data_IF_688186549558
#
_entry.id   IF_688186549558
#
_cell.length_a   1.000
_cell.length_b   1.000
_cell.length_c   1.000
_cell.angle_alpha   90.00
_cell.angle_beta   90.00
_cell.angle_gamma   90.00
#
_symmetry.space_group_name_H-M   'P 1'
#
loop_
_entity.id
_entity.type
_entity.pdbx_description
1 polymer ?
#
# COMPACT_ATOMS: atom_id res chain seq x y z
N UNK A 1 64.57 -12.42 -6.91
CA UNK A 1 64.05 -13.49 -5.77
C UNK A 1 62.82 -12.84 -5.46
N UNK A 2 61.57 -14.29 -5.36
CA UNK A 2 60.07 -14.16 -5.87
C UNK A 2 59.68 -13.12 -4.65
N UNK A 3 58.28 -12.78 -5.01
CA UNK A 3 57.20 -11.78 -3.99
C UNK A 3 56.57 -13.10 -3.16
N UNK A 4 56.03 -12.27 -2.15
CA UNK A 4 54.80 -13.54 -0.87
C UNK A 4 53.66 -12.55 -1.11
N UNK A 5 52.69 -12.44 -1.92
CA UNK A 5 51.76 -11.52 -1.56
C UNK A 5 50.83 -12.49 -1.49
N UNK A 6 50.81 -12.99 0.24
CA UNK A 6 49.18 -13.62 0.75
C UNK A 6 48.09 -12.83 0.08
N UNK A 7 47.35 -13.33 -1.14
CA UNK A 7 45.45 -13.34 -0.88
C UNK A 7 45.20 -13.88 0.58
N UNK A 8 44.14 -13.01 0.76
CA UNK A 8 43.27 -13.19 1.95
C UNK A 8 42.56 -14.29 1.08
N UNK A 9 42.43 -15.58 1.24
CA UNK A 9 41.22 -17.27 1.18
C UNK A 9 39.65 -16.73 0.93
N UNK A 10 39.19 -17.34 0.28
CA UNK A 10 37.56 -17.30 0.35
C UNK A 10 36.78 -15.90 0.11
N UNK A 11 36.65 -15.40 -0.94
CA UNK A 11 35.22 -14.89 -1.11
C UNK A 11 34.08 -15.56 -0.76
N UNK A 12 33.18 -15.12 0.28
CA UNK A 12 32.13 -15.86 1.34
C UNK A 12 31.06 -16.07 -0.29
N UNK A 13 31.05 -16.98 -1.27
CA UNK A 13 30.03 -17.71 -2.10
C UNK A 13 29.00 -17.34 -1.86
N UNK A 14 28.63 -16.02 -2.52
CA UNK A 14 27.37 -15.43 -1.96
C UNK A 14 26.55 -16.73 -2.97
N UNK A 15 25.74 -17.33 -1.85
CA UNK A 15 24.52 -18.06 -2.76
C UNK A 15 23.21 -17.02 -3.52
N UNK A 16 23.58 -16.55 -4.18
CA UNK A 16 22.75 -15.36 -5.16
C UNK A 16 21.96 -16.56 -6.13
N UNK A 17 20.77 -16.73 -5.59
CA UNK A 17 19.85 -17.16 -6.24
C UNK A 17 18.57 -17.47 -5.06
N UNK A 18 17.07 -16.98 -5.50
CA UNK A 18 16.51 -17.54 -4.29
C UNK A 18 16.39 -18.55 -4.13
N UNK A 19 15.89 -18.85 -2.81
CA UNK A 19 16.29 -20.29 -2.09
C UNK A 19 14.23 -20.50 -2.29
N UNK A 20 14.17 -21.95 -3.03
CA UNK A 20 13.20 -22.84 -3.13
C UNK A 20 11.97 -22.11 -2.26
N UNK A 21 12.12 -21.95 -0.92
CA UNK A 21 11.62 -21.42 -0.08
C UNK A 21 11.24 -20.17 -0.08
N UNK A 22 11.93 -19.19 -0.68
CA UNK A 22 11.53 -17.79 -0.95
C UNK A 22 10.54 -17.26 -1.99
N UNK A 23 10.85 -18.50 -2.67
CA UNK A 23 10.17 -18.23 -4.24
C UNK A 23 8.72 -19.00 -3.81
N UNK A 24 8.53 -20.16 -2.97
CA UNK A 24 7.58 -20.16 -2.42
C UNK A 24 6.49 -19.53 -1.42
N UNK A 25 7.18 -18.54 -0.67
CA UNK A 25 6.62 -17.55 -0.31
C UNK A 25 6.28 -16.27 -0.96
N UNK A 26 6.92 -15.97 -1.94
CA UNK A 26 6.51 -14.95 -2.90
C UNK A 26 5.54 -15.10 -3.64
N UNK A 27 5.31 -16.54 -4.17
CA UNK A 27 4.18 -17.40 -5.31
C UNK A 27 2.78 -17.28 -4.39
N UNK A 28 3.27 -17.43 -3.08
CA UNK A 28 2.14 -17.54 -1.64
C UNK A 28 1.49 -16.35 -1.74
N UNK A 29 2.43 -15.33 -1.53
CA UNK A 29 1.98 -14.04 -1.30
C UNK A 29 1.11 -13.12 -2.51
N UNK A 30 1.63 -13.69 -3.91
CA UNK A 30 1.40 -13.08 -5.15
C UNK A 30 -0.18 -13.84 -5.12
N UNK A 31 -0.10 -15.24 -4.85
CA UNK A 31 -1.97 -16.12 -4.95
C UNK A 31 -2.57 -15.08 -4.62
N UNK A 32 -2.40 -15.17 -3.09
CA UNK A 32 -3.34 -14.22 -1.96
C UNK A 32 -3.63 -12.70 -2.69
N UNK A 33 -2.44 -12.21 -3.18
CA UNK A 33 -3.05 -10.60 -3.88
C UNK A 33 -3.70 -10.70 -5.01
N UNK A 34 -3.92 -11.75 -5.60
CA UNK A 34 -4.52 -11.93 -7.25
C UNK A 34 -6.19 -12.23 -6.04
N UNK A 35 -5.90 -13.07 -5.27
CA UNK A 35 -7.94 -13.04 -4.85
C UNK A 35 -8.54 -12.04 -4.22
N UNK A 36 -7.79 -11.11 -3.53
CA UNK A 36 -7.74 -9.66 -3.06
C UNK A 36 -8.49 -9.11 -4.09
N UNK A 37 -7.20 -8.84 -5.10
CA UNK A 37 -7.36 -8.38 -6.02
C UNK A 37 -9.06 -8.64 -6.83
N UNK A 38 -9.05 -10.02 -6.86
CA UNK A 38 -10.42 -10.50 -7.77
C UNK A 38 -11.52 -10.15 -6.94
N UNK A 39 -11.29 -10.52 -5.69
CA UNK A 39 -12.55 -10.01 -4.87
C UNK A 39 -12.82 -8.47 -4.90
N UNK A 40 -12.22 -7.30 -4.76
CA UNK A 40 -12.23 -5.99 -5.25
C UNK A 40 -12.92 -5.84 -6.20
N UNK A 41 -12.20 -6.35 -7.51
CA UNK A 41 -12.76 -6.19 -9.02
C UNK A 41 -14.16 -6.87 -8.93
N UNK A 42 -15.03 -7.67 -7.99
CA UNK A 42 -16.34 -8.57 -8.36
C UNK A 42 -17.65 -7.52 -7.50
N UNK A 43 -16.93 -7.72 -6.10
CA UNK A 43 -17.37 -6.39 -5.50
C UNK A 43 -17.55 -4.93 -6.33
N UNK A 44 -16.69 -4.22 -7.47
CA UNK A 44 -17.08 -3.17 -8.30
C UNK A 44 -18.04 -3.74 -9.45
N UNK A 45 -17.80 -5.23 -9.54
CA UNK A 45 -18.82 -5.51 -10.73
C UNK A 45 -20.13 -5.41 -10.45
N UNK A 46 -20.03 -6.24 -8.98
CA UNK A 46 -21.81 -5.66 -8.30
C UNK A 46 -22.18 -4.75 -7.71
N UNK A 47 -21.28 -3.19 -7.56
CA UNK A 47 -21.57 -2.48 -7.75
C UNK A 47 -21.73 -1.42 -8.96
N UNK A 48 -22.04 -2.16 -10.34
CA UNK A 48 -22.19 -1.85 -12.12
C UNK A 48 -23.16 -0.24 -12.01
N UNK A 49 -24.25 -1.20 -11.32
CA UNK A 49 -25.65 -0.18 -11.93
C UNK A 49 -25.50 0.88 -10.98
N UNK A 50 -25.22 1.08 -9.70
CA UNK A 50 -24.64 2.61 -9.29
C UNK A 50 -23.42 3.59 -9.71
N UNK A 51 -22.47 2.62 -10.18
CA UNK A 51 -21.70 3.35 -11.04
C UNK A 51 -21.97 3.67 -12.55
N UNK A 52 -22.38 3.02 -13.19
CA UNK A 52 -23.12 3.50 -14.48
C UNK A 52 -24.11 4.86 -14.09
N UNK A 53 -24.69 4.94 -13.37
CA UNK A 53 -25.69 6.29 -12.81
C UNK A 53 -24.91 6.81 -12.41
N UNK A 54 -23.65 6.74 -11.57
CA UNK A 54 -22.77 8.04 -11.34
C UNK A 54 -21.45 7.78 -12.14
N UNK A 55 -21.16 8.17 -13.45
CA UNK A 55 -20.54 7.43 -14.37
C UNK A 55 -19.11 8.30 -13.64
N UNK A 56 -19.50 9.99 -12.57
CA UNK A 56 -18.20 10.20 -12.32
C UNK A 56 -16.74 9.15 -10.79
N UNK A 57 -18.09 8.41 -10.78
CA UNK A 57 -17.70 7.83 -9.42
C UNK A 57 -16.71 6.50 -10.23
N UNK A 58 -16.99 6.45 -11.08
CA UNK A 58 -15.90 4.90 -12.03
C UNK A 58 -14.21 5.56 -11.94
N UNK A 59 -14.58 6.98 -12.20
CA UNK A 59 -13.13 7.74 -12.30
C UNK A 59 -12.30 7.74 -10.90
N UNK A 60 -12.84 8.15 -9.87
CA UNK A 60 -12.52 7.99 -8.64
C UNK A 60 -12.08 6.63 -8.02
N UNK A 61 -12.19 5.42 -8.41
CA UNK A 61 -12.23 4.07 -8.12
C UNK A 61 -10.84 4.05 -8.17
N UNK A 62 -10.16 3.92 -9.21
CA UNK A 62 -8.87 3.60 -9.90
C UNK A 62 -7.81 4.53 -8.70
N UNK A 63 -7.88 5.68 -8.89
CA UNK A 63 -7.11 6.93 -8.30
C UNK A 63 -6.86 6.55 -7.02
N UNK A 64 -8.22 6.20 -5.90
CA UNK A 64 -8.48 5.94 -4.94
C UNK A 64 -7.43 5.00 -4.15
N UNK A 65 -7.61 3.87 -5.32
CA UNK A 65 -6.95 2.20 -4.96
C UNK A 65 -5.70 2.35 -5.41
N UNK A 66 -5.17 3.15 -6.15
CA UNK A 66 -3.83 3.65 -6.32
C UNK A 66 -3.00 4.31 -5.14
N UNK A 67 -3.53 5.43 -5.15
CA UNK A 67 -3.24 6.67 -3.37
C UNK A 67 -3.18 5.50 -2.78
N UNK A 68 -4.13 4.84 -1.96
CA UNK A 68 -3.81 3.54 -1.03
C UNK A 68 -2.68 2.89 -1.23
N UNK A 69 -2.70 1.94 -2.51
CA UNK A 69 -1.55 1.35 -2.45
C UNK A 69 -0.24 2.06 -2.52
N UNK A 70 -0.07 3.09 -2.88
CA UNK A 70 1.38 3.25 -2.66
C UNK A 70 1.81 4.35 -1.37
N UNK A 71 0.57 5.07 -1.05
CA UNK A 71 1.09 5.48 0.45
C UNK A 71 1.55 4.33 1.54
N UNK A 72 0.45 3.02 1.61
CA UNK A 72 1.18 2.31 2.76
C UNK A 72 2.05 1.10 2.13
N UNK A 73 1.80 0.69 1.12
CA UNK A 73 3.49 0.26 0.40
C UNK A 73 4.60 1.05 0.59
N UNK A 74 4.58 2.78 0.56
CA UNK A 74 6.19 2.70 1.55
C UNK A 74 5.96 3.24 2.39
N UNK A 75 4.87 2.70 3.66
CA UNK A 75 4.99 3.26 4.84
C UNK A 75 5.44 1.68 4.87
N UNK A 76 5.00 0.54 4.32
CA UNK A 76 5.24 -0.76 4.49
C UNK A 76 6.72 -0.74 4.40
N UNK A 77 7.30 -0.38 3.42
CA UNK A 77 9.08 -0.44 2.75
C UNK A 77 9.83 0.22 4.09
N UNK A 78 8.98 1.22 4.64
CA UNK A 78 9.86 2.24 5.93
C UNK A 78 10.02 0.98 7.27
N UNK A 79 9.01 0.66 6.97
CA UNK A 79 8.67 -0.28 8.47
C UNK A 79 9.57 -1.46 8.44
N UNK A 80 9.25 -1.92 6.63
CA UNK A 80 10.47 -3.34 6.77
C UNK A 80 12.21 -3.16 6.96
N UNK A 81 12.38 -1.52 6.79
CA UNK A 81 14.04 -1.48 6.90
C UNK A 81 13.96 -1.11 8.09
N UNK A 82 13.55 -0.46 8.85
CA UNK A 82 13.64 -0.34 10.30
C UNK A 82 13.27 -1.59 11.36
N UNK A 83 12.69 -2.94 10.30
CA UNK A 83 12.56 -4.09 11.18
C UNK A 83 13.95 -4.33 10.79
N UNK A 84 14.62 -4.48 9.95
CA UNK A 84 15.59 -5.02 9.61
C UNK A 84 16.81 -4.20 9.94
N UNK A 85 17.26 -3.48 10.12
CA UNK A 85 17.80 -2.25 11.18
C UNK A 85 17.62 -2.39 12.75
N UNK A 86 17.03 -3.73 12.94
CA UNK A 86 16.40 -3.69 14.66
C UNK A 86 16.28 -2.30 15.18
N UNK A 87 16.17 -0.96 14.38
CA UNK A 87 15.44 -0.13 15.00
C UNK A 87 13.76 -0.12 15.37
N UNK A 88 13.38 -1.49 15.10
CA UNK A 88 11.71 -1.77 15.04
C UNK A 88 11.55 -1.87 16.62
N UNK A 89 10.39 -0.98 17.50
CA UNK A 89 9.68 -1.16 18.17
C UNK A 89 8.83 -0.85 17.80
N UNK A 90 7.47 -1.74 18.56
CA UNK A 90 6.18 -1.35 18.42
C UNK A 90 5.71 -0.75 19.34
N UNK A 91 5.76 0.39 18.85
CA UNK A 91 5.39 1.81 19.69
C UNK A 91 4.54 2.71 18.66
N UNK A 92 3.14 2.61 19.35
CA UNK A 92 2.21 3.03 18.76
C UNK A 92 2.13 5.13 18.86
N UNK A 93 3.39 5.43 20.04
CA UNK A 93 3.28 6.55 20.01
C UNK A 93 3.39 7.75 18.70
N UNK A 94 3.19 9.32 18.79
CA UNK A 94 3.54 9.74 17.89
C UNK A 94 5.29 9.59 17.44
N UNK A 95 5.55 9.63 18.52
CA UNK A 95 7.43 9.66 18.28
C UNK A 95 8.00 8.28 17.57
N UNK A 96 7.01 6.81 17.77
CA UNK A 96 7.72 6.02 17.30
C UNK A 96 7.59 5.83 16.26
N UNK A 97 8.50 4.99 15.28
CA UNK A 97 8.38 4.48 14.62
C UNK A 97 7.25 3.98 13.54
N UNK A 98 6.35 3.32 13.79
CA UNK A 98 5.58 2.50 13.49
C UNK A 98 3.69 3.80 13.72
N UNK A 99 3.90 4.50 14.77
CA UNK A 99 2.81 5.53 15.11
C UNK A 99 2.92 6.79 14.49
N UNK A 100 3.93 7.09 14.28
CA UNK A 100 5.01 8.66 13.08
C UNK A 100 4.49 8.06 11.64
N UNK A 101 4.85 6.54 11.25
CA UNK A 101 4.45 6.49 9.66
C UNK A 101 3.21 6.56 9.56
N UNK A 102 2.29 5.85 10.51
CA UNK A 102 1.23 5.33 10.45
C UNK A 102 0.33 6.89 10.04
N UNK A 103 0.51 8.01 11.15
CA UNK A 103 -0.05 9.28 11.25
C UNK A 103 0.73 9.66 9.70
N UNK A 104 1.58 9.93 9.33
CA UNK A 104 2.00 10.63 8.38
C UNK A 104 1.10 9.92 7.06
N UNK A 105 0.75 8.57 6.99
CA UNK A 105 0.32 7.83 5.88
C UNK A 105 -1.02 8.53 6.22
N UNK A 106 -1.75 8.39 7.16
CA UNK A 106 -3.19 8.63 7.59
C UNK A 106 -3.29 10.45 6.89
N UNK A 107 -2.56 11.11 7.29
CA UNK A 107 -2.49 12.74 7.13
C UNK A 107 -2.16 13.22 5.65
N UNK A 108 -1.33 11.96 5.21
CA UNK A 108 -0.90 11.87 3.63
C UNK A 108 -2.17 11.67 2.46
N UNK A 109 -3.23 10.46 2.79
CA UNK A 109 -4.31 9.64 2.24
C UNK A 109 -5.52 10.77 2.87
N UNK A 110 -5.70 11.56 3.44
CA UNK A 110 -6.65 12.45 3.66
C UNK A 110 -6.18 13.83 3.21
N UNK A 111 -5.39 14.29 3.11
CA UNK A 111 -5.00 15.80 2.34
C UNK A 111 -5.25 14.74 0.54
N UNK A 112 -4.59 13.47 0.19
CA UNK A 112 -4.71 13.64 -1.68
C UNK A 112 -6.49 12.86 -1.28
N UNK A 113 -7.08 12.59 -0.61
CA UNK A 113 -8.50 12.30 -0.56
C UNK A 113 -9.38 13.56 -1.27
N UNK A 114 -8.71 15.08 -0.63
CA UNK A 114 -9.31 15.88 -0.90
C UNK A 114 -8.73 16.25 -2.67
N UNK A 115 -7.38 16.57 -2.83
CA UNK A 115 -6.75 16.64 -3.61
C UNK A 115 -7.68 15.67 -5.06
N UNK A 116 -7.97 14.28 -4.93
CA UNK A 116 -8.86 13.51 -5.70
C UNK A 116 -10.14 13.92 -6.07
N UNK A 117 -10.78 14.40 -5.12
CA UNK A 117 -11.97 14.77 -4.93
C UNK A 117 -11.93 16.08 -6.11
N UNK A 118 -11.48 17.18 -5.87
CA UNK A 118 -11.04 18.18 -6.67
C UNK A 118 -11.10 17.37 -8.45
N UNK A 119 -9.62 17.04 -8.33
CA UNK A 119 -9.22 16.42 -9.49
C UNK A 119 -10.20 15.91 -10.52
N UNK A 120 -11.19 14.74 -9.23
CA UNK A 120 -12.43 13.94 -10.21
C UNK A 120 -13.61 14.81 -10.80
N UNK A 121 -14.09 16.36 -9.74
CA UNK A 121 -15.11 17.05 -10.10
C UNK A 121 -14.07 17.67 -11.73
N UNK A 122 -13.08 17.89 -11.90
CA UNK A 122 -12.47 18.99 -12.65
C UNK A 122 -12.39 17.70 -14.16
N UNK A 123 -12.32 16.61 -14.35
CA UNK A 123 -12.27 15.50 -15.12
C UNK A 123 -13.78 14.92 -15.14
N UNK A 124 -14.88 15.01 -14.22
CA UNK A 124 -16.08 14.97 -14.40
C UNK A 124 -17.01 16.42 -15.60
N UNK A 125 -16.53 17.56 -15.20
CA UNK A 125 -16.75 18.29 -15.98
C UNK A 125 -15.92 18.73 -17.17
N UNK A 126 -14.99 18.50 -17.26
CA UNK A 126 -14.24 18.11 -18.75
C UNK A 126 -14.83 17.13 -19.73
N UNK A 127 -15.05 15.82 -18.90
CA UNK A 127 -16.15 14.91 -19.56
C UNK A 127 -17.73 15.12 -19.85
N UNK A 128 -18.12 16.42 -19.59
CA UNK A 128 -19.21 16.20 -19.55
C UNK A 128 -20.56 16.44 -18.83
N UNK A 129 -19.61 14.84 -17.76
CA UNK A 129 -20.47 14.44 -16.56
C UNK A 129 -20.91 14.97 -15.87
N UNK A 130 -20.90 16.34 -15.90
CA UNK A 130 -21.38 17.33 -14.77
C UNK A 130 -22.83 17.27 -14.53
N UNK A 131 -23.82 16.61 -14.91
CA UNK A 131 -25.43 17.02 -14.88
C UNK A 131 -25.89 15.72 -13.49
N UNK A 132 -25.28 14.97 -13.01
CA UNK A 132 -26.09 13.58 -12.45
C UNK A 132 -25.06 13.77 -10.91
N UNK A 133 -23.94 14.56 -10.02
CA UNK A 133 -23.72 15.00 -8.86
C UNK A 133 -22.98 15.99 -8.44
N UNK A 134 -23.02 16.70 -7.55
CA UNK A 134 -22.55 18.16 -7.10
C UNK A 134 -21.05 17.78 -6.53
N UNK A 135 -19.98 19.29 -6.47
CA UNK A 135 -18.53 19.10 -5.67
C UNK A 135 -18.99 18.53 -4.42
N UNK A 136 -19.70 18.89 -3.49
CA UNK A 136 -19.75 18.50 -2.22
C UNK A 136 -20.39 16.51 -2.29
N UNK A 137 -20.95 16.12 -2.95
CA UNK A 137 -21.14 14.66 -2.61
C UNK A 137 -19.77 14.13 -3.43
N UNK A 138 -18.87 14.22 -4.21
CA UNK A 138 -17.95 13.97 -4.41
C UNK A 138 -16.71 14.15 -3.45
N UNK A 139 -16.89 15.54 -2.88
CA UNK A 139 -16.06 15.52 -1.59
C UNK A 139 -16.18 14.86 -0.63
N UNK A 140 -17.84 13.93 -0.18
CA UNK A 140 -17.60 13.19 0.76
C UNK A 140 -17.83 12.03 0.62
N UNK A 141 -17.81 11.71 -0.94
CA UNK A 141 -17.66 9.93 -1.01
C UNK A 141 -16.04 9.89 -1.12
N UNK A 142 -15.15 10.83 -1.55
CA UNK A 142 -13.97 10.53 -1.64
C UNK A 142 -13.68 11.01 0.25
N UNK A 143 -13.69 11.87 0.43
CA UNK A 143 -13.35 12.03 1.97
C UNK A 143 -13.70 10.65 2.97
N UNK A 144 -15.04 10.05 3.03
CA UNK A 144 -15.68 9.12 3.70
C UNK A 144 -15.06 7.64 2.98
N UNK A 145 -15.43 7.15 2.02
CA UNK A 145 -14.39 6.16 1.36
C UNK A 145 -12.91 6.36 1.64
N UNK A 146 -12.34 7.27 1.49
CA UNK A 146 -10.81 7.83 1.76
C UNK A 146 -10.77 7.28 3.28
N UNK A 147 -11.12 7.60 3.93
CA UNK A 147 -10.95 7.73 5.68
C UNK A 147 -11.22 6.32 6.29
N UNK A 148 -12.24 5.31 5.88
CA UNK A 148 -12.77 4.30 5.79
C UNK A 148 -11.78 3.15 5.33
N UNK A 149 -11.07 3.30 4.10
CA UNK A 149 -10.00 2.41 3.09
C UNK A 149 -8.81 2.67 4.01
N UNK A 150 -8.32 4.06 4.83
CA UNK A 150 -7.29 4.21 4.77
C UNK A 150 -7.13 3.70 6.23
N UNK A 151 -8.56 3.52 7.12
CA UNK A 151 -7.99 3.18 8.28
C UNK A 151 -7.99 1.76 8.29
N UNK A 152 -8.90 1.10 7.31
CA UNK A 152 -8.90 -0.46 7.28
C UNK A 152 -7.03 -1.09 6.39
N UNK A 153 -6.52 -0.20 5.34
CA UNK A 153 -5.60 -0.64 4.55
C UNK A 153 -4.46 -0.48 6.27
N UNK A 154 -4.67 0.62 6.91
CA UNK A 154 -3.71 0.90 8.03
C UNK A 154 -3.70 -0.08 8.90
N UNK A 155 -4.41 -0.43 9.33
CA UNK A 155 -4.43 -1.86 10.14
C UNK A 155 -4.15 -2.98 9.63
N UNK A 156 -4.41 -3.31 8.33
CA UNK A 156 -4.03 -4.18 7.81
C UNK A 156 -2.13 -4.53 7.73
N UNK A 157 -1.85 -3.25 6.87
CA UNK A 157 -0.06 -3.03 6.98
C UNK A 157 0.14 -2.77 8.21
N UNK A 158 -0.47 -2.55 9.14
CA UNK A 158 0.26 -2.67 10.81
C UNK A 158 -0.05 -3.95 11.03
N UNK A 159 -1.03 -4.96 10.99
CA UNK A 159 -1.36 -5.96 11.24
C UNK A 159 -0.18 -7.09 10.47
N UNK A 160 0.16 -6.53 9.39
CA UNK A 160 1.53 -7.77 8.55
C UNK A 160 2.79 -7.40 8.96
N UNK A 161 2.95 -5.78 9.05
CA UNK A 161 4.37 -5.50 9.91
C UNK A 161 4.18 -6.31 11.15
N UNK A 162 3.74 -6.19 12.19
CA UNK A 162 3.35 -6.71 13.64
C UNK A 162 3.44 -8.53 13.38
N UNK A 163 2.84 -9.30 12.40
CA UNK A 163 2.43 -10.41 12.39
C UNK A 163 4.20 -11.35 11.85
N UNK A 164 4.63 -10.12 10.68
CA UNK A 164 5.90 -10.51 9.87
C UNK A 164 7.06 -10.36 11.30
N UNK A 165 7.19 -9.37 12.14
CA UNK A 165 7.68 -9.54 13.56
C UNK A 165 7.88 -10.65 14.73
N UNK A 166 6.32 -11.07 14.46
CA UNK A 166 6.18 -11.93 15.48
C UNK A 166 6.79 -13.57 15.17
N UNK A 167 5.93 -13.48 13.85
CA UNK A 167 6.45 -15.26 13.31
C UNK A 167 7.43 -15.41 12.37
N UNK A 168 8.42 -14.24 12.26
CA UNK A 168 9.58 -14.37 11.45
C UNK A 168 9.14 -14.30 10.30
N UNK A 169 8.65 -13.95 9.29
CA UNK A 169 7.88 -13.86 8.17
C UNK A 169 9.03 -12.79 7.36
N UNK A 170 9.83 -13.38 6.00
CA UNK A 170 10.30 -11.97 5.44
C UNK A 170 9.27 -11.15 5.05
N UNK A 171 9.49 -10.14 6.14
CA UNK A 171 8.54 -8.36 5.59
C UNK A 171 9.19 -7.75 3.92
N UNK A 172 10.10 -8.72 2.86
CA UNK A 172 9.68 -8.48 1.58
C UNK A 172 8.97 -9.44 0.93
N UNK A 173 7.94 -10.40 1.93
CA UNK A 173 7.22 -11.15 1.16
C UNK A 173 5.41 -11.25 1.61
N UNK A 174 5.37 -9.94 2.38
CA UNK A 174 4.16 -9.63 3.10
C UNK A 174 3.83 -8.21 2.27
#
# INVERSE_FOLDING_TARGET
MSPDRRAPAGLPRLRYGPSRADAGQRLVALLIGVLFATLGGLVLAAAEGTLVELSGLLLLVPGAVALRGNVFGAMGSRLGTAAHAGTFRLNFRPDGVVGGNLLAAGALSLAFSMVLAVLAKGTATVFGLSRSMTLADFLVVSTLGGLVASAAVGLVTVGMVVGSARFGWDLDNV
#
